data_IF_882083474105
#
_entry.id   IF_882083474105
#
_cell.length_a   1.000
_cell.length_b   1.000
_cell.length_c   1.000
_cell.angle_alpha   90.00
_cell.angle_beta   90.00
_cell.angle_gamma   90.00
#
_symmetry.space_group_name_H-M   'P 1'
#
loop_
_entity.id
_entity.type
_entity.pdbx_description
1 polymer ?
#
# COMPACT_ATOMS: atom_id res chain seq x y z
N UNK A 1 45.12 23.09 -16.70
CA UNK A 1 44.79 21.61 -16.86
C UNK A 1 42.64 21.80 -16.98
N UNK A 2 42.65 21.87 -17.88
CA UNK A 2 41.83 21.38 -18.93
C UNK A 2 39.96 21.37 -18.27
N UNK A 3 39.61 22.65 -17.49
CA UNK A 3 38.22 22.51 -17.11
C UNK A 3 37.17 21.84 -18.38
N UNK A 4 37.02 21.90 -19.56
CA UNK A 4 36.75 21.66 -20.38
C UNK A 4 36.28 20.19 -20.26
N UNK A 5 36.51 19.05 -19.71
CA UNK A 5 35.94 18.05 -19.45
C UNK A 5 35.17 17.76 -18.27
N UNK A 6 35.13 18.97 -17.61
CA UNK A 6 34.22 19.34 -16.05
C UNK A 6 32.40 19.08 -16.98
N UNK A 7 32.33 20.16 -17.87
CA UNK A 7 30.82 20.05 -18.00
C UNK A 7 30.04 18.76 -18.98
N UNK A 8 31.06 18.19 -19.83
CA UNK A 8 30.21 17.09 -20.57
C UNK A 8 29.83 15.74 -19.56
N UNK A 9 30.97 15.75 -18.42
CA UNK A 9 30.53 14.81 -17.06
C UNK A 9 29.52 15.05 -16.64
N UNK A 10 29.11 16.05 -15.68
CA UNK A 10 28.07 17.17 -15.44
C UNK A 10 26.29 16.98 -15.99
N UNK A 11 26.58 17.18 -17.57
CA UNK A 11 25.90 16.45 -18.08
C UNK A 11 25.43 15.19 -18.18
N UNK A 12 26.32 14.18 -18.44
CA UNK A 12 26.02 12.65 -18.38
C UNK A 12 25.71 12.66 -16.89
N UNK A 13 25.47 13.08 -15.79
CA UNK A 13 25.47 12.87 -14.38
C UNK A 13 23.73 13.04 -14.64
N UNK A 14 23.57 14.90 -15.27
CA UNK A 14 22.07 14.76 -15.08
C UNK A 14 21.27 14.00 -15.91
N UNK A 15 21.44 14.10 -17.34
CA UNK A 15 21.05 12.90 -17.86
C UNK A 15 20.38 11.74 -17.28
N UNK A 16 21.70 11.08 -17.04
CA UNK A 16 21.51 9.54 -16.08
C UNK A 16 20.40 9.75 -14.79
N UNK A 17 20.57 10.86 -14.49
CA UNK A 17 19.92 11.31 -13.10
C UNK A 17 18.36 11.45 -13.43
N UNK A 18 18.16 11.61 -14.57
CA UNK A 18 16.51 12.22 -15.49
C UNK A 18 15.85 10.89 -15.75
N UNK A 19 16.88 10.35 -16.30
CA UNK A 19 16.53 8.57 -17.31
C UNK A 19 16.08 7.83 -16.07
N UNK A 20 17.11 7.85 -14.89
CA UNK A 20 16.37 7.34 -13.67
C UNK A 20 15.31 7.19 -13.33
N UNK A 21 15.41 9.12 -12.89
CA UNK A 21 13.72 9.22 -12.08
C UNK A 21 13.00 9.45 -13.08
N UNK A 22 13.31 9.50 -14.24
CA UNK A 22 11.85 8.97 -15.30
C UNK A 22 11.49 7.67 -15.22
N UNK A 23 12.19 6.66 -15.71
CA UNK A 23 12.30 5.05 -15.38
C UNK A 23 12.01 4.25 -13.85
N UNK A 24 12.52 4.82 -13.17
CA UNK A 24 12.72 4.01 -12.37
C UNK A 24 11.53 4.90 -11.32
N UNK A 25 11.29 5.69 -11.06
CA UNK A 25 10.53 6.40 -9.97
C UNK A 25 9.02 6.83 -10.88
N UNK A 26 9.23 7.64 -12.05
CA UNK A 26 8.14 7.86 -12.27
C UNK A 26 7.15 6.81 -13.50
N UNK A 27 7.33 5.92 -14.04
CA UNK A 27 6.87 4.71 -14.39
C UNK A 27 6.50 4.02 -13.49
N UNK A 28 7.21 3.22 -12.47
CA UNK A 28 6.88 2.73 -11.22
C UNK A 28 5.43 3.31 -10.45
N UNK A 29 5.39 4.39 -10.71
CA UNK A 29 4.61 5.57 -9.67
C UNK A 29 5.19 5.38 -7.56
N UNK A 30 6.02 4.95 -7.79
CA UNK A 30 6.95 4.74 -6.91
C UNK A 30 6.78 3.27 -6.00
N UNK A 31 5.96 2.57 -6.79
CA UNK A 31 5.75 1.55 -5.79
C UNK A 31 7.32 0.33 -6.03
N UNK A 32 7.00 -0.34 -4.77
CA UNK A 32 7.94 -1.58 -4.71
C UNK A 32 7.74 -2.13 -3.92
N UNK A 33 8.09 -3.61 -4.19
CA UNK A 33 7.93 -5.03 -2.95
C UNK A 33 8.07 -4.44 -1.79
N UNK A 34 9.71 -3.99 -1.61
CA UNK A 34 10.25 -3.91 -0.04
C UNK A 34 9.93 -2.94 0.49
N UNK A 35 8.55 -1.86 -0.07
CA UNK A 35 7.73 -0.83 0.08
C UNK A 35 6.81 -1.26 0.93
N UNK A 36 6.36 -2.64 0.58
CA UNK A 36 4.65 -2.92 1.42
C UNK A 36 5.32 -4.32 2.49
N UNK A 37 6.08 -5.00 2.34
CA UNK A 37 6.77 -5.93 3.27
C UNK A 37 7.72 -4.88 4.09
N UNK A 38 6.56 -5.88 6.12
CA UNK A 38 7.23 -5.69 6.64
C UNK A 38 8.14 -6.13 7.57
N UNK A 39 8.90 -5.98 8.11
CA UNK A 39 10.20 -6.42 9.38
C UNK A 39 8.88 -6.76 10.18
N UNK A 40 7.65 -6.60 11.02
CA UNK A 40 7.38 -6.87 12.29
C UNK A 40 7.15 -8.14 12.16
N UNK A 41 6.73 -8.86 13.11
CA UNK A 41 6.18 -10.01 13.79
C UNK A 41 5.12 -9.75 14.09
N UNK A 42 4.34 -10.88 14.21
CA UNK A 42 3.15 -11.35 14.85
C UNK A 42 2.80 -10.36 16.41
N UNK A 43 1.92 -9.86 16.62
CA UNK A 43 1.08 -8.81 17.08
C UNK A 43 -0.02 -8.90 17.68
N UNK A 44 -0.21 -9.56 18.72
CA UNK A 44 -2.17 -10.10 18.75
C UNK A 44 -3.06 -9.10 19.26
N UNK A 45 -2.38 -7.86 19.77
CA UNK A 45 -2.98 -6.55 19.31
C UNK A 45 -3.65 -6.18 18.26
N UNK A 46 -3.20 -7.00 16.85
CA UNK A 46 -3.74 -6.88 15.63
C UNK A 46 -4.02 -7.59 14.96
N UNK A 47 -4.60 -8.42 15.92
CA UNK A 47 -4.61 -9.81 15.47
C UNK A 47 -6.47 -10.04 15.56
N UNK A 48 -7.18 -10.19 14.53
CA UNK A 48 -8.96 -10.33 14.29
C UNK A 48 -9.42 -11.66 14.29
N UNK A 49 -8.61 -12.70 14.29
CA UNK A 49 -9.06 -13.78 14.27
C UNK A 49 -8.92 -14.39 13.34
N UNK A 50 -9.72 -15.40 13.04
CA UNK A 50 -9.69 -16.77 11.65
C UNK A 50 -10.55 -15.45 11.00
N UNK A 51 -10.85 -15.73 9.51
CA UNK A 51 -11.83 -15.58 8.42
C UNK A 51 -13.20 -16.30 9.00
N UNK A 52 -13.94 -15.83 9.02
CA UNK A 52 -15.10 -16.28 8.62
C UNK A 52 -15.73 -16.67 7.45
N UNK A 53 -16.61 -17.94 6.93
CA UNK A 53 -17.33 -18.21 5.76
C UNK A 53 -17.28 -17.19 4.44
N UNK A 54 -17.78 -16.24 5.13
CA UNK A 54 -17.85 -14.60 3.75
C UNK A 54 -16.27 -14.35 3.22
N UNK A 55 -15.65 -14.32 4.63
CA UNK A 55 -14.29 -13.63 3.83
C UNK A 55 -13.46 -14.72 3.55
N UNK A 56 -13.36 -15.92 3.93
CA UNK A 56 -12.83 -17.13 3.44
C UNK A 56 -13.24 -16.72 2.13
N UNK A 57 -14.29 -17.16 1.16
CA UNK A 57 -14.77 -16.76 -0.07
C UNK A 57 -14.38 -15.11 -0.67
N UNK A 58 -14.27 -14.44 0.06
CA UNK A 58 -13.59 -13.04 -0.30
C UNK A 58 -12.18 -12.72 -0.45
N UNK A 59 -11.03 -14.20 0.45
CA UNK A 59 -9.97 -13.83 0.39
C UNK A 59 -9.61 -15.08 -0.69
N UNK A 60 -10.47 -16.02 -1.23
CA UNK A 60 -10.26 -17.06 -2.33
C UNK A 60 -10.09 -16.44 -3.98
N UNK A 61 -11.38 -15.32 -4.13
CA UNK A 61 -11.99 -14.03 -4.92
C UNK A 61 -10.48 -14.04 -4.97
N UNK A 62 -10.26 -12.79 -4.33
CA UNK A 62 -8.71 -12.12 -4.41
C UNK A 62 -6.96 -12.82 -4.87
N UNK A 63 -7.47 -13.66 -4.53
CA UNK A 63 -6.33 -15.34 -4.59
C UNK A 63 -6.46 -15.97 -6.38
N UNK A 64 -7.80 -15.82 -6.85
CA UNK A 64 -7.67 -17.04 -7.85
C UNK A 64 -6.97 -16.05 -9.43
N UNK A 65 -7.36 -14.68 -9.36
CA UNK A 65 -6.83 -13.91 -10.66
C UNK A 65 -6.23 -12.78 -10.36
N UNK A 66 -4.83 -12.49 -10.99
CA UNK A 66 -4.36 -10.73 -10.73
C UNK A 66 -4.57 -9.65 -10.28
N UNK A 67 -4.11 -9.39 -9.34
CA UNK A 67 -5.24 -7.89 -8.69
C UNK A 67 -4.15 -6.98 -9.82
N UNK A 68 -4.44 -5.61 -10.22
CA UNK A 68 -4.08 -4.88 -10.92
C UNK A 68 -3.66 -3.76 -10.84
N UNK A 69 -2.71 -3.35 -10.32
CA UNK A 69 -2.16 -1.41 -9.76
C UNK A 69 -3.74 -0.94 -9.98
N UNK A 70 -3.99 0.10 -9.41
CA UNK A 70 -5.12 1.21 -9.27
C UNK A 70 -4.52 2.53 -8.76
N UNK A 71 -3.43 2.67 -7.80
CA UNK A 71 -3.15 3.16 -7.38
C UNK A 71 -2.40 3.72 -6.34
N UNK A 72 -1.61 5.19 -5.94
CA UNK A 72 -0.88 5.48 -4.70
C UNK A 72 -1.31 6.35 -3.78
N UNK A 73 -1.80 5.87 -2.57
CA UNK A 73 -2.21 6.90 -1.44
C UNK A 73 -0.90 7.18 -0.80
N UNK A 74 -1.32 7.86 0.58
CA UNK A 74 -0.49 8.45 1.19
C UNK A 74 -0.02 7.71 2.01
N UNK A 75 -0.80 6.43 2.56
CA UNK A 75 -0.33 5.78 3.26
C UNK A 75 -0.29 3.97 2.55
N UNK A 76 -0.85 4.00 1.50
CA UNK A 76 -1.15 2.43 1.21
C UNK A 76 -1.01 2.59 -0.46
N UNK A 77 -0.74 1.49 -1.26
CA UNK A 77 -0.98 1.16 -2.54
C UNK A 77 -1.92 0.17 -2.77
N UNK A 78 -3.01 0.89 -3.81
CA UNK A 78 -3.95 -0.03 -4.05
C UNK A 78 -4.06 -1.11 -5.63
N UNK A 79 -4.82 -2.41 -5.35
CA UNK A 79 -4.92 -2.92 -6.54
C UNK A 79 -6.29 -3.60 -6.57
N UNK A 80 -7.05 -3.55 -7.46
CA UNK A 80 -7.96 -4.07 -7.79
C UNK A 80 -8.03 -5.49 -8.34
N UNK A 81 -9.30 -6.25 -8.03
CA UNK A 81 -9.58 -7.20 -8.90
C UNK A 81 -10.43 -6.92 -10.26
N UNK A 82 -9.43 -8.07 -11.09
CA UNK A 82 -10.29 -8.10 -12.61
C UNK A 82 -12.02 -7.85 -13.14
N UNK A 83 -12.89 -8.28 -12.58
CA UNK A 83 -14.00 -7.54 -12.23
C UNK A 83 -14.27 -6.18 -11.72
N UNK A 84 -13.56 -5.15 -10.79
CA UNK A 84 -13.33 -4.28 -10.69
C UNK A 84 -13.77 -3.91 -9.83
N UNK A 85 -14.43 -4.92 -8.66
CA UNK A 85 -15.41 -4.95 -7.41
C UNK A 85 -14.83 -4.94 -6.23
N UNK A 86 -13.48 -5.12 -5.96
CA UNK A 86 -12.94 -4.98 -4.75
C UNK A 86 -11.60 -4.28 -5.19
N UNK A 87 -11.05 -3.84 -4.23
CA UNK A 87 -9.59 -3.24 -3.88
C UNK A 87 -9.04 -3.54 -2.26
N UNK A 88 -7.36 -3.80 -2.88
CA UNK A 88 -6.64 -5.03 -1.93
C UNK A 88 -5.43 -3.81 -1.81
N UNK A 89 -5.45 -3.13 -0.61
CA UNK A 89 -4.48 -1.90 -0.44
C UNK A 89 -3.82 -2.73 0.52
N UNK A 90 -2.09 -2.52 0.44
CA UNK A 90 -0.89 -2.94 1.07
C UNK A 90 -0.52 -1.37 1.90
N UNK A 91 -0.42 -1.49 2.40
CA UNK A 91 0.40 -0.49 3.67
C UNK A 91 2.07 -0.15 3.24
N UNK A 92 1.99 1.54 3.10
CA UNK A 92 3.33 1.59 2.92
C UNK A 92 4.40 1.46 4.31
N UNK A 93 5.35 1.19 3.67
CA UNK A 93 6.30 0.47 5.07
C UNK A 93 7.13 1.83 5.25
N UNK A 94 7.72 2.28 4.28
CA UNK A 94 8.99 3.41 3.90
C UNK A 94 8.21 4.68 5.66
N UNK A 95 7.30 4.89 5.88
CA UNK A 95 6.97 5.76 7.20
C UNK A 95 6.51 4.79 8.09
N UNK A 96 6.32 3.59 8.01
CA UNK A 96 6.49 2.59 9.65
C UNK A 96 7.68 2.26 9.96
N UNK A 97 8.42 1.91 9.17
CA UNK A 97 9.73 1.16 9.20
C UNK A 97 11.10 2.14 9.74
N UNK A 98 11.42 1.81 10.53
CA UNK A 98 12.89 2.18 10.21
C UNK A 98 14.06 1.50 9.54
N UNK A 99 14.75 1.12 8.46
CA UNK A 99 15.37 0.84 8.18
C UNK A 99 16.63 1.89 8.18
N UNK A 100 17.88 1.64 9.01
CA UNK A 100 18.93 2.25 8.67
C UNK A 100 20.24 1.15 9.02
N UNK A 101 21.21 1.12 8.54
CA UNK A 101 22.58 0.20 7.85
C UNK A 101 23.34 1.00 9.38
N UNK A 102 22.92 2.34 9.88
CA UNK A 102 23.33 3.29 10.86
C UNK A 102 22.80 2.67 12.33
N UNK A 103 22.84 1.35 12.25
CA UNK A 103 22.44 0.27 13.42
C UNK A 103 23.84 -0.25 13.57
N UNK A 104 25.10 -0.45 12.65
CA UNK A 104 25.84 -1.20 12.57
C UNK A 104 27.09 -0.07 12.74
N UNK A 105 27.24 0.99 13.09
CA UNK A 105 28.00 2.57 13.07
C UNK A 105 27.69 3.06 14.68
N UNK A 106 29.24 3.03 15.26
CA UNK A 106 29.31 3.71 16.85
C UNK A 106 28.74 4.83 16.77
N UNK A 107 27.57 5.68 17.15
CA UNK A 107 27.52 6.98 16.86
C UNK A 107 27.08 7.25 18.24
N UNK A 108 27.57 8.73 18.17
CA UNK A 108 27.51 9.68 19.30
C UNK A 108 26.01 9.80 20.17
N UNK A 109 25.98 10.05 21.37
CA UNK A 109 24.81 10.14 21.75
C UNK A 109 23.80 10.91 21.52
N UNK A 110 23.89 12.30 20.56
CA UNK A 110 22.92 12.97 20.32
C UNK A 110 21.62 12.11 19.17
N UNK A 111 22.81 11.73 18.26
CA UNK A 111 21.96 10.86 17.58
C UNK A 111 21.30 9.71 17.64
N UNK A 112 21.84 8.79 18.60
CA UNK A 112 20.46 8.26 19.15
C UNK A 112 19.78 8.37 20.05
N UNK A 113 19.51 9.63 20.76
CA UNK A 113 18.12 10.88 21.12
C UNK A 113 17.39 10.93 19.78
N UNK A 114 18.25 11.41 18.85
CA UNK A 114 16.72 11.28 17.72
C UNK A 114 16.56 10.47 16.99
N UNK A 115 17.09 9.49 16.83
CA UNK A 115 17.16 7.99 16.34
C UNK A 115 15.55 7.59 16.84
N UNK A 116 16.27 7.48 18.59
CA UNK A 116 15.09 7.40 19.31
C UNK A 116 13.64 8.00 19.35
N UNK A 117 13.90 9.13 19.34
CA UNK A 117 12.37 10.09 18.92
C UNK A 117 11.82 9.50 17.62
N UNK A 118 12.28 9.35 16.85
CA UNK A 118 11.78 8.74 15.17
C UNK A 118 11.29 7.84 14.84
N UNK A 119 12.06 7.01 15.86
CA UNK A 119 11.20 4.94 15.82
C UNK A 119 9.63 5.62 16.62
N UNK A 120 10.11 6.31 17.55
CA UNK A 120 8.81 6.68 18.38
C UNK A 120 7.75 7.04 17.75
N UNK A 121 7.68 8.40 17.12
CA UNK A 121 7.15 8.83 16.04
C UNK A 121 6.10 7.94 14.99
N UNK A 122 7.29 7.16 14.84
CA UNK A 122 7.43 6.28 13.30
C UNK A 122 5.99 5.30 13.89
N UNK A 123 6.01 4.06 15.35
CA UNK A 123 5.96 3.62 15.85
C UNK A 123 4.34 4.09 16.15
N UNK A 124 4.10 5.48 17.03
CA UNK A 124 3.02 5.95 17.29
C UNK A 124 2.19 5.99 15.69
N UNK A 125 2.57 6.78 14.49
CA UNK A 125 2.08 6.88 13.67
C UNK A 125 0.93 5.32 13.48
N UNK A 126 2.15 4.33 13.31
CA UNK A 126 1.69 2.99 12.96
C UNK A 126 0.67 2.84 13.84
N UNK A 127 0.71 2.96 15.22
CA UNK A 127 -0.25 2.73 16.28
C UNK A 127 -1.79 3.51 15.78
N UNK A 128 -1.88 4.60 15.32
CA UNK A 128 -2.74 5.67 14.82
C UNK A 128 -3.19 4.76 13.51
N UNK A 129 -2.70 4.75 12.75
CA UNK A 129 -3.06 4.14 11.07
C UNK A 129 -4.17 3.01 11.62
N UNK A 130 -3.39 1.95 12.50
CA UNK A 130 -3.55 0.61 12.41
C UNK A 130 -5.24 0.42 13.31
N UNK A 131 -5.32 1.57 14.56
CA UNK A 131 -6.53 1.45 14.95
C UNK A 131 -7.55 2.20 14.18
N UNK A 132 -7.22 3.37 13.06
CA UNK A 132 -8.05 3.70 12.37
C UNK A 132 -8.53 3.10 11.43
N UNK A 133 -7.74 1.94 11.05
CA UNK A 133 -8.80 0.80 10.64
C UNK A 133 -9.10 -0.18 10.72
N UNK A 134 -8.93 -0.19 11.82
CA UNK A 134 -9.36 -1.17 12.85
C UNK A 134 -11.03 -0.59 13.38
N UNK A 135 -10.82 0.47 13.64
CA UNK A 135 -12.72 1.32 13.68
C UNK A 135 -13.03 1.50 12.83
N UNK A 136 -12.15 1.88 11.35
CA UNK A 136 -13.30 1.12 9.93
C UNK A 136 -14.08 -0.08 9.70
N UNK A 137 -13.05 -1.19 9.78
CA UNK A 137 -13.68 -2.34 10.12
C UNK A 137 -14.70 -2.86 11.21
N UNK A 138 -14.73 -2.05 12.37
CA UNK A 138 -15.65 -2.56 13.42
C UNK A 138 -16.62 -1.94 13.51
N UNK A 139 -16.42 -0.74 13.37
CA UNK A 139 -17.81 0.23 13.73
C UNK A 139 -18.38 0.59 12.32
N UNK A 140 -17.60 1.37 11.21
CA UNK A 140 -17.70 1.84 9.68
C UNK A 140 -18.20 1.01 8.47
N UNK A 141 -17.75 -0.40 8.70
CA UNK A 141 -17.97 -1.55 7.77
C UNK A 141 -18.90 -0.88 6.44
N UNK A 142 -19.99 -0.36 6.74
CA UNK A 142 -21.39 -0.03 5.26
C UNK A 142 -20.25 1.31 4.60
N UNK A 143 -19.99 2.42 5.77
CA UNK A 143 -19.60 3.67 4.70
C UNK A 143 -18.26 3.80 4.65
N UNK A 144 -17.48 2.85 5.08
CA UNK A 144 -15.98 2.65 4.43
C UNK A 144 -15.81 1.55 3.09
N UNK A 145 -16.72 0.76 3.29
CA UNK A 145 -16.57 -0.94 2.58
C UNK A 145 -15.50 -1.41 3.14
N UNK A 146 -15.21 -1.62 4.28
CA UNK A 146 -14.28 -2.66 4.53
C UNK A 146 -14.73 -3.62 4.78
N UNK A 147 -14.50 -4.77 4.11
CA UNK A 147 -14.50 -6.59 4.11
C UNK A 147 -13.90 -7.07 4.95
N UNK A 148 -12.18 -6.37 4.81
CA UNK A 148 -11.10 -7.91 5.41
C UNK A 148 -10.59 -6.97 5.46
N UNK A 149 -9.14 -7.59 6.81
CA UNK A 149 -8.14 -6.64 7.27
C UNK A 149 -7.38 -7.46 8.47
N UNK A 150 -5.92 -7.38 7.78
CA UNK A 150 -5.28 -8.22 8.43
C UNK A 150 -4.00 -7.15 8.42
N UNK A 151 -3.96 -6.82 9.83
CA UNK A 151 -2.20 -5.99 10.26
C UNK A 151 -0.95 -6.53 10.90
N UNK A 152 -1.47 -7.88 11.02
CA UNK A 152 -0.34 -8.87 11.91
C UNK A 152 0.09 -9.94 10.61
N UNK A 153 1.08 -9.81 11.14
CA UNK A 153 1.73 -11.67 9.92
C UNK A 153 1.22 -13.01 10.68
N UNK A 154 0.55 -13.59 9.95
CA UNK A 154 -0.02 -14.74 10.57
C UNK A 154 0.42 -15.91 9.66
N UNK A 155 0.26 -17.21 9.70
CA UNK A 155 0.76 -18.46 9.26
C UNK A 155 -0.96 -19.41 8.47
N UNK A 156 -2.09 -18.58 8.87
CA UNK A 156 -3.60 -19.43 8.80
C UNK A 156 -3.88 -18.57 7.59
N UNK A 157 -3.98 -18.00 6.64
CA UNK A 157 -4.53 -17.56 5.17
C UNK A 157 -3.74 -18.81 4.25
N UNK A 158 -2.22 -18.76 3.81
CA UNK A 158 -1.77 -20.00 3.47
C UNK A 158 -1.82 -19.24 2.09
N UNK A 159 -2.66 -18.43 1.17
CA UNK A 159 -2.92 -17.95 -0.10
C UNK A 159 -2.12 -17.39 -1.00
N UNK A 160 -0.98 -17.34 -1.85
CA UNK A 160 -0.59 -16.89 -2.60
C UNK A 160 -1.54 -16.01 -3.23
N UNK A 161 -1.01 -14.68 -3.56
CA UNK A 161 -1.49 -13.27 -4.32
C UNK A 161 -0.78 -12.89 -5.19
N UNK A 162 -1.49 -12.68 -6.59
CA UNK A 162 -0.85 -11.89 -7.97
C UNK A 162 -0.76 -10.70 -7.96
N UNK A 163 -0.03 -9.87 -8.18
CA UNK A 163 0.22 -8.36 -8.33
C UNK A 163 0.59 -8.20 -9.64
N UNK A 164 -0.09 -7.48 -10.82
CA UNK A 164 0.14 -6.55 -11.47
C UNK A 164 0.58 -5.52 -11.18
N UNK A 165 2.09 -5.12 -11.68
CA UNK A 165 2.79 -4.29 -10.78
C UNK A 165 2.52 -3.10 -12.28
N UNK A 166 2.21 -1.49 -11.95
CA UNK A 166 2.75 -0.28 -12.60
C UNK A 166 3.06 -0.48 -13.76
N UNK A 167 4.03 -1.47 -13.88
CA UNK A 167 4.81 -1.71 -15.22
C UNK A 167 4.30 -2.64 -16.24
N UNK A 168 3.65 -3.60 -15.38
CA UNK A 168 2.82 -4.59 -16.08
C UNK A 168 3.86 -6.32 -15.56
N UNK A 169 4.57 -5.96 -15.01
CA UNK A 169 5.22 -7.24 -14.53
C UNK A 169 4.07 -7.99 -13.34
N UNK A 170 4.39 -9.16 -13.77
CA UNK A 170 3.63 -9.82 -12.33
C UNK A 170 4.51 -10.07 -11.23
N UNK A 171 4.33 -10.11 -9.60
CA UNK A 171 4.62 -10.35 -8.46
C UNK A 171 3.84 -11.18 -7.68
N UNK A 172 4.17 -12.49 -7.30
CA UNK A 172 3.36 -13.37 -6.09
C UNK A 172 3.79 -13.05 -5.22
N UNK A 173 2.74 -12.65 -3.46
CA UNK A 173 2.84 -12.60 -2.52
C UNK A 173 2.69 -13.70 -1.58
N UNK A 174 2.81 -13.43 -0.66
CA UNK A 174 1.90 -14.78 0.32
C UNK A 174 1.05 -13.20 1.11
N UNK A 175 -0.39 -13.88 1.47
CA UNK A 175 -0.90 -12.61 2.41
C UNK A 175 -0.57 -12.70 3.85
N UNK A 176 -0.14 -14.02 4.35
CA UNK A 176 0.39 -14.09 5.70
C UNK A 176 1.30 -13.23 6.40
N UNK A 177 2.28 -13.03 5.09
CA UNK A 177 3.55 -11.82 5.43
C UNK A 177 3.15 -10.26 5.13
N UNK A 178 2.17 -9.92 4.83
CA UNK A 178 1.31 -8.90 4.64
C UNK A 178 0.60 -8.05 5.17
N UNK A 179 0.92 -7.21 5.64
CA UNK A 179 -0.21 -6.04 6.39
C UNK A 179 -1.37 -5.57 4.84
N UNK A 180 -2.72 -5.41 5.00
CA UNK A 180 -3.86 -5.50 4.00
C UNK A 180 -4.75 -4.91 4.53
N UNK A 181 -5.92 -4.25 3.67
CA UNK A 181 -7.09 -4.21 4.19
C UNK A 181 -7.86 -4.58 2.65
N UNK A 182 -9.33 -4.94 2.58
CA UNK A 182 -10.06 -5.75 1.47
C UNK A 182 -11.06 -4.59 1.67
N UNK A 183 -11.63 -3.38 0.69
CA UNK A 183 -12.45 -2.95 0.36
C UNK A 183 -13.50 -3.03 -0.72
N UNK A 184 -15.00 -2.95 -0.60
CA UNK A 184 -15.02 -2.34 -1.70
C UNK A 184 -14.92 -1.69 -2.56
N UNK A 185 -14.79 -1.39 -4.18
CA UNK A 185 -14.57 -0.20 -4.60
C UNK A 185 -15.46 0.74 -4.66
N UNK A 186 -15.10 1.74 -3.98
CA UNK A 186 -16.58 2.89 -4.28
C UNK A 186 -16.93 3.35 -5.92
N UNK A 187 -17.91 3.43 -6.32
CA UNK A 187 -18.07 4.39 -7.41
C UNK A 187 -18.03 5.64 -7.44
N UNK A 188 -18.03 6.18 -8.42
CA UNK A 188 -17.79 7.72 -8.56
C UNK A 188 -19.49 8.08 -8.41
N UNK A 189 -19.38 9.40 -7.70
CA UNK A 189 -21.16 10.17 -7.64
C UNK A 189 -20.97 10.68 -9.28
N UNK A 190 -20.89 11.08 -9.33
CA UNK A 190 -20.81 11.80 -10.76
C UNK A 190 -21.49 10.88 -12.34
N UNK A 191 -21.12 9.89 -12.37
CA UNK A 191 -21.82 8.88 -13.45
C UNK A 191 -23.79 8.92 -12.89
N UNK A 192 -23.55 8.50 -11.83
CA UNK A 192 -24.97 8.33 -10.92
C UNK A 192 -25.80 9.34 -10.82
N UNK A 193 -25.03 10.84 -10.79
CA UNK A 193 -25.45 11.57 -10.23
C UNK A 193 -26.37 12.64 -12.16
N UNK A 194 -25.46 11.96 -12.92
CA UNK A 194 -25.91 12.18 -14.71
C UNK A 194 -26.65 11.06 -15.24
N UNK A 195 -26.66 10.11 -14.56
CA UNK A 195 -27.85 8.74 -14.77
C UNK A 195 -28.93 9.54 -14.09
N UNK A 196 -29.00 9.67 -12.46
CA UNK A 196 -30.06 10.07 -11.98
C UNK A 196 -31.12 11.70 -12.43
N UNK A 197 -30.45 12.59 -13.10
CA UNK A 197 -30.41 13.86 -13.83
C UNK A 197 -31.09 13.16 -14.89
N UNK A 198 -30.67 12.05 -16.00
CA UNK A 198 -31.43 11.63 -16.89
C UNK A 198 -32.80 11.20 -16.57
N UNK A 199 -32.68 10.45 -16.20
CA UNK A 199 -33.87 10.22 -14.77
C UNK A 199 -35.14 11.26 -14.69
N UNK A 200 -34.74 11.51 -13.96
CA UNK A 200 -35.70 12.63 -14.06
C UNK A 200 -36.56 13.76 -14.78
N UNK A 201 -35.46 13.67 -15.80
CA UNK A 201 -35.87 14.71 -17.23
C UNK A 201 -36.48 13.61 -17.95
N UNK A 202 -36.52 12.33 -17.99
CA UNK A 202 -37.72 11.80 -18.82
C UNK A 202 -38.79 11.41 -18.32
N UNK A 203 -38.83 11.17 -17.13
CA UNK A 203 -40.59 10.77 -16.23
C UNK A 203 -41.32 12.45 -16.99
N UNK A 204 -42.70 12.31 -17.33
CA UNK A 204 -43.47 12.71 -18.19
C UNK A 204 -44.43 13.25 -16.95
N UNK A 205 -44.04 14.41 -16.52
CA UNK A 205 -45.30 15.02 -15.43
C UNK A 205 -46.96 14.72 -15.61
#
# INVERSE_FOLDING_TARGET
>A
MKKSWIYPFVSLLVCIGMITYYTAIKRTKGFCYYKIHSLYGYDPRWDFGMPNEEQEALLDQIAQRPLTFLGSGKECYAFVTADGSLVVKFFKQKHLRTQYITNYLPIVNKYLIRKKQKLSRRASRRKELYKSCQIAYEQFPEDTGVLYLHLTKTKTLRRPIRLITPKGAELTLKLDDMEFIVQRRAQKTSPIYAALKRKISSTPG
#
